data_IF_163115899964
#
_entry.id   IF_163115899964
#
_cell.length_a   1.000
_cell.length_b   1.000
_cell.length_c   1.000
_cell.angle_alpha   90.00
_cell.angle_beta   90.00
_cell.angle_gamma   90.00
#
_symmetry.space_group_name_H-M   'P 1'
#
loop_
_entity.id
_entity.type
_entity.pdbx_description
1 polymer ?
#
# COMPACT_ATOMS: atom_id res chain seq x y z
N UNK A 1 -14.84 3.96 14.96
CA UNK A 1 -15.19 3.51 13.47
C UNK A 1 -15.52 2.15 14.00
N UNK A 2 -17.25 1.65 14.55
CA UNK A 2 -17.52 0.58 14.53
C UNK A 2 -17.51 -0.17 13.11
N UNK A 3 -16.97 -1.03 12.94
CA UNK A 3 -16.67 -1.84 11.58
C UNK A 3 -17.69 -3.04 11.59
N UNK A 4 -18.92 -2.78 10.88
CA UNK A 4 -19.84 -3.92 10.13
C UNK A 4 -18.84 -5.32 10.03
N UNK A 5 -18.52 -6.16 10.42
CA UNK A 5 -18.27 -7.47 10.45
C UNK A 5 -19.32 -8.51 9.62
N UNK A 6 -19.45 -9.41 8.67
CA UNK A 6 -20.08 -10.48 7.66
C UNK A 6 -21.61 -9.38 7.94
N UNK A 7 -22.03 -8.74 7.52
CA UNK A 7 -23.48 -7.77 6.45
C UNK A 7 -24.19 -8.33 8.30
N UNK A 8 -24.12 -8.57 9.20
CA UNK A 8 -24.72 -8.18 10.40
C UNK A 8 -24.62 -7.58 11.80
N UNK A 9 -25.39 -6.35 11.82
CA UNK A 9 -24.63 -5.36 12.56
C UNK A 9 -24.72 -6.46 14.26
N UNK A 10 -23.62 -6.76 14.99
CA UNK A 10 -23.65 -7.20 16.04
C UNK A 10 -23.82 -5.86 16.80
N UNK A 11 -24.81 -5.71 17.68
CA UNK A 11 -24.95 -4.44 18.84
C UNK A 11 -24.08 -4.95 19.95
N UNK A 12 -22.87 -4.79 19.59
CA UNK A 12 -21.96 -5.14 20.95
C UNK A 12 -22.27 -4.07 21.76
N UNK A 13 -22.98 -4.34 22.45
CA UNK A 13 -23.37 -3.00 23.82
C UNK A 13 -22.26 -2.98 24.86
N UNK A 14 -20.90 -2.63 24.56
CA UNK A 14 -20.24 -2.75 25.97
C UNK A 14 -19.07 -1.24 25.30
N UNK A 15 -19.81 -0.10 25.33
CA UNK A 15 -18.38 1.13 25.61
C UNK A 15 -17.65 2.18 24.71
N UNK A 16 -18.89 2.52 23.67
CA UNK A 16 -18.42 3.81 22.81
C UNK A 16 -19.68 4.52 23.35
N UNK A 17 -19.53 5.40 24.03
CA UNK A 17 -20.48 7.01 24.41
C UNK A 17 -20.05 7.93 23.27
N UNK A 18 -20.35 8.00 22.05
CA UNK A 18 -20.49 8.82 20.85
C UNK A 18 -21.45 9.81 21.12
N UNK A 19 -21.27 11.19 21.98
CA UNK A 19 -21.85 12.06 21.98
C UNK A 19 -23.38 12.64 21.60
N UNK A 20 -23.66 11.96 19.95
CA UNK A 20 -24.26 12.76 19.31
C UNK A 20 -25.83 11.28 18.85
N UNK A 21 -25.97 10.29 19.16
CA UNK A 21 -27.09 9.11 18.87
C UNK A 21 -27.47 8.91 19.92
N UNK A 22 -28.06 9.43 20.88
CA UNK A 22 -28.94 8.69 21.73
C UNK A 22 -30.38 8.47 21.18
N UNK A 23 -30.31 7.83 20.33
CA UNK A 23 -31.65 6.83 19.79
C UNK A 23 -31.20 5.80 19.95
N UNK A 24 -32.12 4.86 20.75
CA UNK A 24 -32.11 3.62 21.16
C UNK A 24 -33.30 2.66 20.21
N UNK A 25 -32.90 2.01 19.23
CA UNK A 25 -33.93 1.11 18.61
C UNK A 25 -34.75 -0.10 19.26
N UNK A 26 -35.76 -0.16 18.95
CA UNK A 26 -36.75 -0.92 19.65
C UNK A 26 -36.14 -2.12 19.34
N UNK A 27 -36.14 -3.12 20.64
CA UNK A 27 -35.87 -4.46 20.71
C UNK A 27 -36.61 -5.32 20.65
N UNK A 28 -36.59 -6.47 20.05
CA UNK A 28 -37.59 -7.93 19.93
C UNK A 28 -38.66 -8.22 21.16
N UNK A 29 -38.10 -7.32 22.34
CA UNK A 29 -38.65 -8.18 24.00
C UNK A 29 -39.59 -6.84 23.86
N UNK A 30 -39.41 -5.95 23.50
CA UNK A 30 -40.25 -4.19 24.02
C UNK A 30 -41.09 -4.38 22.57
N UNK A 31 -41.25 -4.77 21.42
CA UNK A 31 -41.94 -5.16 20.20
C UNK A 31 -43.00 -6.57 21.12
N UNK A 32 -42.49 -7.60 21.52
CA UNK A 32 -43.56 -8.41 22.19
C UNK A 32 -44.62 -7.76 23.53
N UNK A 33 -44.03 -6.75 24.14
CA UNK A 33 -44.91 -6.07 24.97
C UNK A 33 -45.27 -4.73 24.27
N UNK A 34 -45.12 -4.50 23.19
CA UNK A 34 -46.16 -3.63 22.81
C UNK A 34 -47.28 -4.66 22.05
N UNK A 35 -47.33 -5.45 21.65
CA UNK A 35 -48.42 -6.60 21.69
C UNK A 35 -49.46 -6.99 22.30
N UNK A 36 -48.72 -7.47 23.73
CA UNK A 36 -49.20 -7.93 24.83
C UNK A 36 -50.15 -6.30 25.44
N UNK A 37 -49.70 -5.32 25.70
CA UNK A 37 -50.28 -4.45 25.88
C UNK A 37 -51.35 -3.63 25.15
N UNK A 38 -51.25 -3.75 23.46
CA UNK A 38 -52.34 -3.54 22.75
C UNK A 38 -53.24 -4.80 22.67
N UNK A 39 -52.79 -6.12 23.10
CA UNK A 39 -54.07 -6.78 23.10
C UNK A 39 -54.96 -6.62 24.27
N UNK A 40 -54.45 -5.94 25.53
CA UNK A 40 -54.95 -5.72 26.44
C UNK A 40 -55.71 -4.11 26.53
N UNK A 41 -56.15 -3.53 25.44
CA UNK A 41 -56.52 -2.88 25.42
C UNK A 41 -55.49 -1.31 25.87
N UNK A 42 -54.17 -1.20 25.95
CA UNK A 42 -53.31 -0.21 26.41
C UNK A 42 -53.40 0.90 25.03
N UNK A 43 -54.23 2.61 25.81
CA UNK A 43 -53.00 3.39 24.90
C UNK A 43 -52.14 3.67 24.42
N UNK A 44 -51.62 4.22 23.59
CA UNK A 44 -50.36 4.46 22.71
C UNK A 44 -49.60 5.09 24.06
N UNK A 45 -49.93 6.03 24.73
CA UNK A 45 -49.54 7.33 25.39
C UNK A 45 -49.00 5.81 26.81
N UNK A 46 -50.18 5.12 27.35
CA UNK A 46 -49.54 4.64 28.30
C UNK A 46 -48.61 3.62 28.15
N UNK A 47 -48.30 2.59 27.18
CA UNK A 47 -47.84 1.72 26.50
C UNK A 47 -46.11 2.74 26.25
N UNK A 48 -46.05 3.42 25.55
CA UNK A 48 -44.94 4.30 25.68
C UNK A 48 -44.19 4.46 27.49
N UNK A 49 -45.29 5.33 28.44
CA UNK A 49 -44.60 5.23 29.28
C UNK A 49 -44.62 3.83 30.34
N UNK A 50 -45.36 3.15 30.32
CA UNK A 50 -44.73 1.50 30.32
C UNK A 50 -43.17 1.40 29.77
N UNK A 51 -42.91 1.56 28.72
CA UNK A 51 -41.71 1.15 28.33
C UNK A 51 -40.65 1.80 28.14
N UNK A 52 -40.80 3.15 28.73
CA UNK A 52 -39.78 4.11 28.58
C UNK A 52 -39.52 5.09 27.90
N UNK A 53 -40.19 4.98 26.53
CA UNK A 53 -40.31 5.61 25.21
C UNK A 53 -41.02 6.55 25.09
N UNK A 54 -40.54 7.45 23.74
CA UNK A 54 -41.32 8.41 23.26
C UNK A 54 -42.19 7.80 22.39
N UNK A 55 -44.00 8.23 22.52
CA UNK A 55 -45.00 7.90 22.42
C UNK A 55 -45.06 8.18 20.93
N UNK A 56 -44.31 9.16 20.22
CA UNK A 56 -44.18 8.91 18.58
C UNK A 56 -43.25 7.85 18.00
N UNK A 57 -42.36 7.04 18.57
CA UNK A 57 -41.77 6.15 18.75
C UNK A 57 -42.60 4.69 18.50
N UNK A 58 -43.71 4.18 19.53
CA UNK A 58 -44.44 3.94 19.61
C UNK A 58 -45.96 3.98 18.19
N UNK A 59 -46.34 5.01 18.07
CA UNK A 59 -47.01 5.19 17.11
C UNK A 59 -46.26 4.75 15.50
N UNK A 60 -45.42 4.99 15.60
CA UNK A 60 -44.51 5.04 14.41
C UNK A 60 -43.98 3.58 14.15
N UNK A 61 -43.73 2.62 15.41
CA UNK A 61 -43.89 1.07 15.12
C UNK A 61 -45.28 0.63 14.66
N UNK A 62 -46.39 0.89 15.41
CA UNK A 62 -47.38 0.33 14.95
C UNK A 62 -47.70 0.48 13.67
N UNK A 63 -47.74 1.87 13.42
CA UNK A 63 -47.86 2.45 11.66
C UNK A 63 -47.14 1.51 10.66
N UNK A 64 -45.94 1.24 11.01
CA UNK A 64 -44.49 0.53 9.96
C UNK A 64 -45.03 -0.56 9.46
N UNK A 65 -45.27 -1.34 11.15
CA UNK A 65 -45.46 -2.38 10.56
C UNK A 65 -46.45 -3.49 10.90
N UNK A 66 -47.55 -2.71 11.33
CA UNK A 66 -48.68 -3.37 11.59
C UNK A 66 -49.17 -3.55 10.07
N UNK A 67 -49.94 -4.69 9.76
CA UNK A 67 -50.68 -5.79 8.71
C UNK A 67 -52.29 -6.00 8.66
N UNK A 68 -52.96 -5.69 8.02
CA UNK A 68 -54.62 -5.36 8.55
C UNK A 68 -54.76 -4.94 9.53
N UNK A 69 -54.29 -4.14 10.22
CA UNK A 69 -54.41 -3.99 11.81
C UNK A 69 -54.17 -4.86 13.11
N UNK A 70 -53.17 -5.89 12.58
CA UNK A 70 -52.61 -6.86 13.54
C UNK A 70 -51.13 -6.15 13.65
N UNK A 71 -50.55 -5.92 14.53
CA UNK A 71 -48.96 -5.77 15.07
C UNK A 71 -48.69 -7.25 15.54
N UNK A 72 -47.43 -7.94 14.80
CA UNK A 72 -47.16 -9.14 15.35
C UNK A 72 -45.45 -8.73 15.61
N UNK A 73 -44.79 -9.24 17.01
CA UNK A 73 -43.50 -8.58 16.80
C UNK A 73 -42.41 -8.76 15.71
N UNK A 74 -42.38 -10.50 15.34
CA UNK A 74 -41.49 -10.67 14.87
C UNK A 74 -41.68 -10.37 13.35
N UNK A 75 -42.77 -9.97 12.74
CA UNK A 75 -42.85 -9.51 11.67
C UNK A 75 -42.59 -8.03 11.22
N UNK A 76 -42.42 -7.55 12.38
CA UNK A 76 -41.87 -6.13 12.98
C UNK A 76 -40.26 -6.19 12.58
N UNK A 77 -40.18 -7.49 13.53
CA UNK A 77 -38.46 -7.65 13.44
C UNK A 77 -37.99 -7.75 12.33
N UNK A 78 -38.41 -8.77 11.66
CA UNK A 78 -37.94 -8.57 9.85
C UNK A 78 -38.32 -7.46 9.33
N UNK A 79 -38.97 -7.18 8.90
CA UNK A 79 -39.64 -5.73 8.01
C UNK A 79 -38.20 -4.86 8.75
N UNK A 80 -37.81 -4.49 10.30
CA UNK A 80 -36.73 -3.50 10.59
C UNK A 80 -35.68 -3.51 10.14
N UNK A 81 -35.28 -5.43 10.35
CA UNK A 81 -33.95 -6.25 9.35
C UNK A 81 -33.98 -5.71 8.02
N UNK A 82 -34.28 -5.87 7.31
CA UNK A 82 -34.57 -5.63 6.14
C UNK A 82 -34.60 -4.27 5.67
N UNK A 83 -35.39 -3.36 6.32
CA UNK A 83 -34.76 -1.71 6.27
C UNK A 83 -33.39 -1.54 6.99
N UNK A 84 -32.87 -2.19 7.32
CA UNK A 84 -31.31 -1.58 7.90
C UNK A 84 -30.73 -1.94 7.18
N UNK A 85 -30.85 -3.12 6.25
CA UNK A 85 -30.10 -4.07 5.31
C UNK A 85 -29.82 -3.09 4.49
N UNK A 86 -30.88 -2.49 3.65
CA UNK A 86 -31.25 -1.65 2.73
C UNK A 86 -31.43 -0.06 2.80
N UNK A 87 -30.43 -0.07 3.99
CA UNK A 87 -29.68 1.36 4.39
C UNK A 87 -28.66 1.44 4.63
N UNK A 88 -27.52 -0.05 4.57
CA UNK A 88 -26.44 -0.15 4.13
C UNK A 88 -25.62 0.19 3.10
N UNK A 89 -24.60 1.25 3.08
CA UNK A 89 -24.40 1.66 1.48
C UNK A 89 -23.35 0.26 1.19
N UNK A 90 -23.96 -0.18 0.24
CA UNK A 90 -23.02 -1.13 -0.95
C UNK A 90 -21.75 -0.71 -0.49
N UNK A 91 -21.15 -1.80 -0.55
CA UNK A 91 -19.46 -1.96 -0.14
C UNK A 91 -19.13 -1.53 -2.21
N UNK A 92 -18.16 -1.08 -1.96
CA UNK A 92 -17.59 -0.33 -3.85
C UNK A 92 -16.84 -1.74 -4.17
N UNK A 93 -16.67 -2.73 -3.66
CA UNK A 93 -15.70 -3.74 -3.80
C UNK A 93 -17.03 -4.74 -3.74
N UNK A 94 -17.99 -4.59 -3.95
CA UNK A 94 -18.83 -5.29 -3.96
C UNK A 94 -19.27 -5.41 -5.60
N UNK A 95 -18.90 -4.73 -6.24
CA UNK A 95 -18.40 -4.85 -7.92
C UNK A 95 -17.59 -5.70 -8.17
N UNK A 96 -18.16 -7.02 -8.98
CA UNK A 96 -16.96 -7.93 -9.44
C UNK A 96 -16.17 -7.62 -10.04
N UNK A 97 -16.33 -6.84 -11.38
CA UNK A 97 -15.08 -6.00 -11.97
C UNK A 97 -13.91 -5.22 -11.18
N UNK A 98 -14.15 -4.21 -10.50
CA UNK A 98 -13.58 -3.60 -9.91
C UNK A 98 -12.84 -4.62 -8.58
N UNK A 99 -13.67 -5.17 -7.79
CA UNK A 99 -13.20 -6.39 -6.50
C UNK A 99 -11.68 -7.21 -7.44
N UNK A 100 -12.08 -7.71 -8.68
CA UNK A 100 -10.72 -8.48 -9.12
C UNK A 100 -9.58 -7.88 -9.87
N UNK A 101 -10.22 -6.91 -10.32
CA UNK A 101 -8.75 -6.04 -10.74
C UNK A 101 -8.01 -5.05 -9.66
N UNK A 102 -8.37 -4.83 -8.59
CA UNK A 102 -7.74 -4.61 -7.16
C UNK A 102 -7.37 -5.83 -6.95
N UNK A 103 -7.60 -7.02 -6.94
CA UNK A 103 -7.22 -8.31 -6.76
C UNK A 103 -5.60 -8.67 -7.62
N UNK A 104 -6.21 -8.28 -8.86
CA UNK A 104 -4.90 -8.25 -9.55
C UNK A 104 -3.71 -7.77 -9.46
N UNK A 105 -4.12 -6.04 -9.65
CA UNK A 105 -3.39 -5.15 -9.22
C UNK A 105 -2.53 -5.52 -7.99
N UNK A 106 -3.22 -5.69 -6.65
CA UNK A 106 -3.01 -6.59 -5.41
C UNK A 106 -1.90 -8.13 -5.41
N UNK A 107 -2.02 -8.76 -6.01
CA UNK A 107 -1.19 -9.84 -6.01
C UNK A 107 -0.17 -9.73 -6.92
N UNK A 108 -0.86 -10.12 -8.22
CA UNK A 108 0.14 -10.35 -9.26
C UNK A 108 1.05 -9.04 -9.80
N UNK A 109 0.72 -7.76 -9.36
CA UNK A 109 1.84 -6.73 -9.95
C UNK A 109 2.36 -6.17 -8.44
N UNK A 110 1.99 -6.65 -7.24
CA UNK A 110 2.40 -6.29 -5.79
C UNK A 110 1.97 -4.41 -5.62
N UNK A 111 0.62 -4.17 -6.29
CA UNK A 111 0.84 -2.59 -6.05
C UNK A 111 0.69 -2.44 -4.68
N UNK A 112 0.76 -1.40 -4.11
CA UNK A 112 0.61 -1.38 -2.68
C UNK A 112 -1.68 -0.74 -2.98
N UNK A 113 -2.31 -0.74 -1.90
CA UNK A 113 -3.56 -0.18 -1.57
C UNK A 113 -3.38 1.57 -1.93
N UNK A 114 -2.60 2.22 -1.51
CA UNK A 114 -2.55 3.56 -1.83
C UNK A 114 -2.20 3.68 -3.35
N UNK A 115 -1.21 2.86 -4.16
CA UNK A 115 -1.18 3.12 -5.42
C UNK A 115 -1.99 2.61 -6.43
N UNK A 116 -2.95 1.73 -6.16
CA UNK A 116 -3.77 0.99 -6.72
C UNK A 116 -5.28 2.18 -6.84
N UNK A 117 -5.38 2.93 -5.69
CA UNK A 117 -6.49 3.78 -5.69
C UNK A 117 -6.18 5.08 -6.03
N UNK A 118 -4.98 5.37 -5.85
CA UNK A 118 -4.61 6.58 -6.75
C UNK A 118 -4.43 6.75 -8.16
N UNK A 119 -3.82 5.15 -8.59
CA UNK A 119 -3.91 4.99 -10.00
C UNK A 119 -5.43 5.35 -10.44
N UNK A 120 -6.39 4.27 -10.26
CA UNK A 120 -7.58 4.28 -10.73
C UNK A 120 -8.34 5.81 -10.24
N UNK A 121 -8.13 6.27 -9.53
CA UNK A 121 -8.27 7.63 -9.46
C UNK A 121 -7.92 9.37 -10.17
N UNK A 122 -6.99 8.36 -10.89
CA UNK A 122 -5.87 9.34 -12.12
C UNK A 122 -6.58 9.06 -13.30
N UNK A 123 -6.60 7.66 -13.61
CA UNK A 123 -7.09 7.03 -14.92
C UNK A 123 -8.08 7.37 -15.40
N UNK A 124 -9.36 6.72 -14.05
CA UNK A 124 -10.58 7.47 -14.44
C UNK A 124 -11.53 9.08 -13.84
N UNK A 125 -10.30 10.20 -13.44
CA UNK A 125 -10.84 11.52 -12.75
C UNK A 125 -11.77 11.04 -11.62
N UNK A 126 -12.05 9.93 -11.10
CA UNK A 126 -12.67 9.20 -10.32
C UNK A 126 -12.58 8.87 -8.86
N UNK A 127 -12.79 8.49 -7.48
CA UNK A 127 -12.34 7.99 -6.29
C UNK A 127 -13.42 6.75 -6.57
N UNK A 128 -13.09 5.50 -7.15
CA UNK A 128 -13.67 4.22 -7.48
C UNK A 128 -13.55 3.99 -6.35
N UNK A 129 -12.65 3.24 -5.69
CA UNK A 129 -12.44 3.03 -4.32
C UNK A 129 -11.45 3.44 -3.34
N UNK A 130 -11.27 3.99 -1.82
CA UNK A 130 -10.64 4.10 -1.05
C UNK A 130 -9.54 3.29 -0.45
N UNK A 131 -7.83 3.36 -1.02
CA UNK A 131 -7.35 2.76 0.01
C UNK A 131 -7.69 2.15 1.01
N UNK A 132 -8.29 2.51 1.69
CA UNK A 132 -8.86 2.02 3.64
C UNK A 132 -9.92 1.14 3.08
N UNK A 133 -10.76 1.05 2.09
CA UNK A 133 -11.39 -0.03 1.54
C UNK A 133 -10.65 -1.35 1.43
N UNK A 134 -9.72 -1.14 0.37
CA UNK A 134 -8.72 -2.19 0.02
C UNK A 134 -8.15 -2.85 1.20
N UNK A 135 -7.46 -2.17 2.15
CA UNK A 135 -6.82 -2.35 3.21
C UNK A 135 -7.65 -3.27 4.12
N UNK A 136 -8.72 -2.77 4.49
CA UNK A 136 -9.77 -3.34 4.90
C UNK A 136 -10.21 -5.11 4.23
N UNK A 137 -10.78 -4.93 2.90
CA UNK A 137 -10.78 -6.47 2.23
C UNK A 137 -9.78 -7.30 2.51
N UNK A 138 -8.48 -6.43 2.73
CA UNK A 138 -7.61 -7.58 2.77
C UNK A 138 -7.06 -7.93 3.99
N UNK A 139 -7.23 -7.31 5.42
CA UNK A 139 -6.91 -7.57 6.42
C UNK A 139 -8.48 -8.42 6.81
N UNK A 140 -9.98 -8.52 6.15
CA UNK A 140 -11.31 -9.39 5.91
C UNK A 140 -10.53 -10.67 5.47
N UNK A 141 -9.42 -10.95 4.67
CA UNK A 141 -9.13 -12.13 4.16
C UNK A 141 -9.73 -12.00 2.39
N UNK A 142 -10.90 -11.42 2.06
CA UNK A 142 -11.86 -11.53 0.94
C UNK A 142 -10.64 -11.71 -0.32
N UNK A 143 -9.46 -11.71 -0.57
CA UNK A 143 -8.76 -12.10 -1.20
C UNK A 143 -7.78 -13.49 -1.11
N UNK A 144 -7.57 -14.00 0.02
CA UNK A 144 -7.03 -15.26 0.45
C UNK A 144 -7.59 -15.85 -0.51
N UNK A 145 -6.88 -17.06 -0.64
CA UNK A 145 -6.82 -18.20 -2.07
C UNK A 145 -7.98 -19.23 -0.95
N UNK A 146 -9.14 -20.07 -1.44
CA UNK A 146 -10.01 -20.41 -0.30
C UNK A 146 -8.66 -21.79 0.38
N UNK A 147 -9.37 -21.77 1.56
CA UNK A 147 -8.87 -22.90 2.85
C UNK A 147 -7.18 -22.55 3.18
N UNK A 148 -6.90 -21.25 3.34
CA UNK A 148 -6.02 -20.58 3.84
C UNK A 148 -6.75 -19.80 5.39
N UNK A 149 -6.10 -20.18 6.07
CA UNK A 149 -6.08 -19.53 7.42
C UNK A 149 -5.87 -17.73 7.53
N UNK A 150 -6.68 -17.34 8.19
CA UNK A 150 -6.79 -15.49 8.28
C UNK A 150 -5.37 -15.28 9.11
N UNK A 151 -5.06 -14.17 8.94
CA UNK A 151 -4.48 -13.47 9.65
C UNK A 151 -2.84 -13.83 8.99
N UNK A 152 -2.03 -14.08 10.33
CA UNK A 152 -0.29 -14.04 9.89
C UNK A 152 -0.02 -14.49 8.25
N UNK A 153 -1.14 -15.48 8.34
CA UNK A 153 -0.56 -16.51 6.93
C UNK A 153 -1.31 -15.85 5.56
N UNK A 154 -2.12 -15.36 5.57
CA UNK A 154 -2.56 -14.80 4.54
C UNK A 154 -2.26 -13.97 3.21
N UNK A 155 -3.00 -12.95 2.52
CA UNK A 155 -2.48 -11.98 1.99
C UNK A 155 -2.32 -10.74 2.27
N UNK A 156 -2.48 -11.05 3.48
CA UNK A 156 -1.67 -9.25 4.38
C UNK A 156 -0.49 -9.30 4.53
N UNK A 157 0.08 -10.27 4.50
CA UNK A 157 2.21 -10.71 4.16
C UNK A 157 2.79 -10.15 2.92
N UNK A 158 1.92 -9.47 2.24
CA UNK A 158 2.20 -9.32 0.83
C UNK A 158 2.14 -7.74 1.06
N UNK A 159 2.08 -7.59 2.35
CA UNK A 159 1.84 -6.42 2.66
C UNK A 159 3.32 -5.64 3.05
N UNK A 160 3.82 -5.02 2.50
CA UNK A 160 5.46 -4.01 2.56
C UNK A 160 6.13 -3.88 3.87
N UNK A 161 5.08 -3.77 5.11
CA UNK A 161 5.83 -3.30 6.73
C UNK A 161 5.45 -3.99 7.37
N UNK A 162 4.46 -5.04 7.23
CA UNK A 162 3.30 -5.86 7.81
C UNK A 162 4.49 -6.22 9.09
N UNK A 163 4.25 -6.11 10.97
CA UNK A 163 5.25 -6.59 11.40
C UNK A 163 6.91 -6.22 11.81
N UNK A 164 7.26 -5.69 10.72
CA UNK A 164 8.59 -5.19 10.93
C UNK A 164 8.91 -4.07 11.55
N UNK A 165 9.58 -3.99 12.99
CA UNK A 165 9.82 -3.15 14.05
C UNK A 165 11.05 -2.34 13.23
N UNK A 166 11.39 -1.04 13.22
CA UNK A 166 12.48 0.16 13.04
C UNK A 166 13.51 -0.81 14.14
N UNK A 167 14.85 -1.09 13.95
CA UNK A 167 16.08 -0.79 14.92
C UNK A 167 16.52 0.37 15.01
N UNK A 168 16.85 0.30 16.13
CA UNK A 168 17.55 1.37 17.09
C UNK A 168 18.46 2.19 16.28
N UNK A 169 19.24 3.42 16.94
CA UNK A 169 19.64 4.29 15.96
C UNK A 169 21.46 3.76 16.07
N UNK A 170 21.52 2.73 17.45
CA UNK A 170 23.23 2.53 17.76
C UNK A 170 23.91 1.73 17.17
N UNK A 171 23.57 1.52 15.70
CA UNK A 171 24.79 0.85 14.83
C UNK A 171 26.57 1.62 14.44
N UNK A 172 26.90 1.16 15.34
CA UNK A 172 28.90 1.99 15.12
C UNK A 172 29.16 1.02 13.47
N UNK A 173 29.18 2.18 12.31
CA UNK A 173 30.30 1.45 11.16
C UNK A 173 31.38 1.19 11.04
N UNK A 174 31.94 -0.03 10.83
CA UNK A 174 33.32 -0.35 10.57
C UNK A 174 33.87 -0.37 9.31
N UNK A 175 33.26 0.23 8.56
CA UNK A 175 34.02 0.05 6.99
C UNK A 175 35.14 0.73 6.75
N UNK A 176 35.51 0.54 5.92
CA UNK A 176 36.85 1.26 5.80
C UNK A 176 36.62 2.12 4.77
N UNK A 177 37.49 3.18 4.78
CA UNK A 177 37.15 4.30 3.61
C UNK A 177 37.44 4.45 2.61
N UNK A 178 36.71 5.00 1.80
CA UNK A 178 37.35 4.88 0.04
C UNK A 178 37.65 6.29 -0.09
N UNK A 179 38.91 6.89 -1.22
CA UNK A 179 38.99 8.08 -2.13
C UNK A 179 37.66 8.32 -2.43
N UNK A 180 36.90 9.46 -2.54
CA UNK A 180 36.16 9.90 -3.28
C UNK A 180 36.42 10.83 -4.16
N UNK A 181 36.09 11.49 -4.71
CA UNK A 181 36.27 12.29 -6.07
C UNK A 181 35.63 13.61 -5.23
N UNK A 182 34.33 13.93 -5.34
CA UNK A 182 33.68 14.81 -5.10
C UNK A 182 32.48 14.62 -3.79
N UNK A 183 32.54 15.52 -2.70
CA UNK A 183 31.35 15.60 -1.87
C UNK A 183 29.84 15.65 -2.42
N UNK A 184 29.02 15.06 -1.58
CA UNK A 184 27.17 15.13 -2.02
C UNK A 184 27.30 16.68 -2.58
N UNK A 185 28.20 17.80 -1.74
CA UNK A 185 27.47 18.55 -1.38
C UNK A 185 28.09 19.57 -2.47
N UNK A 186 28.89 19.44 -3.39
CA UNK A 186 28.87 20.00 -4.52
C UNK A 186 28.20 19.29 -6.01
N UNK A 187 27.04 18.62 -5.69
CA UNK A 187 26.31 18.23 -6.44
C UNK A 187 25.42 18.98 -7.35
N UNK A 188 25.27 18.87 -8.69
CA UNK A 188 24.45 20.59 -9.19
C UNK A 188 23.05 20.34 -8.76
N UNK A 189 22.42 21.65 -8.48
CA UNK A 189 20.99 21.83 -8.24
C UNK A 189 19.76 21.29 -8.70
N UNK A 190 19.91 21.02 -10.18
CA UNK A 190 18.99 20.12 -10.71
C UNK A 190 19.20 18.78 -10.36
N UNK A 191 20.08 18.09 -9.59
CA UNK A 191 20.33 16.36 -9.04
C UNK A 191 19.63 16.87 -7.25
N UNK A 192 19.95 18.13 -6.52
CA UNK A 192 19.79 18.39 -5.55
C UNK A 192 17.77 18.44 -5.80
N UNK A 193 17.10 19.27 -6.37
CA UNK A 193 15.39 19.52 -6.88
C UNK A 193 14.89 18.77 -7.22
N UNK A 194 15.96 17.66 -7.73
CA UNK A 194 15.05 16.36 -8.66
C UNK A 194 14.43 17.24 -9.77
N UNK A 195 15.01 18.06 -10.37
CA UNK A 195 14.29 18.81 -11.54
C UNK A 195 14.55 18.08 -13.18
N UNK A 196 15.88 17.26 -12.91
CA UNK A 196 16.62 17.00 -14.32
C UNK A 196 16.47 15.89 -14.37
N UNK A 197 15.85 14.72 -15.40
CA UNK A 197 16.89 13.42 -15.71
C UNK A 197 18.31 13.46 -16.01
N UNK A 198 19.20 11.92 -15.08
CA UNK A 198 20.20 11.63 -16.13
C UNK A 198 20.96 11.99 -14.62
N UNK A 199 20.21 11.89 -13.24
CA UNK A 199 21.29 11.76 -12.12
C UNK A 199 21.00 10.79 -11.00
N UNK A 200 22.05 10.00 -11.55
CA UNK A 200 21.13 8.02 -10.85
C UNK A 200 22.69 7.91 -9.53
N UNK A 201 21.20 7.61 -8.78
CA UNK A 201 22.00 7.14 -7.77
C UNK A 201 22.01 5.67 -7.78
N UNK A 202 23.48 5.29 -7.68
CA UNK A 202 24.03 3.66 -7.34
C UNK A 202 24.07 3.39 -6.05
N UNK A 203 23.95 2.06 -6.16
CA UNK A 203 23.82 0.67 -4.79
C UNK A 203 24.01 -0.68 -5.65
N UNK A 204 24.22 -1.27 -4.72
CA UNK A 204 24.07 -2.59 -4.21
C UNK A 204 23.28 -3.30 -3.80
N UNK A 205 22.31 -4.14 -4.23
CA UNK A 205 21.54 -5.21 -3.23
C UNK A 205 22.12 -6.27 -2.85
N UNK A 206 23.01 -6.65 -2.00
CA UNK A 206 23.54 -7.89 -1.83
C UNK A 206 22.45 -9.07 -1.48
N UNK A 207 23.30 -10.28 -2.25
CA UNK A 207 22.14 -11.51 -1.59
C UNK A 207 22.85 -12.35 -0.55
N UNK A 208 22.94 -13.32 -0.97
CA UNK A 208 24.27 -14.32 0.32
C UNK A 208 25.78 -13.48 0.30
N UNK A 209 26.16 -13.29 1.31
CA UNK A 209 27.85 -12.78 1.60
C UNK A 209 28.78 -13.75 0.79
N UNK A 210 29.50 -13.22 -0.01
CA UNK A 210 30.22 -13.38 -1.58
C UNK A 210 29.89 -13.86 -2.36
N UNK A 211 28.63 -13.83 -2.52
CA UNK A 211 27.63 -14.61 -4.00
C UNK A 211 27.70 -13.31 -4.94
N UNK A 212 26.83 -13.39 -5.79
CA UNK A 212 26.42 -12.15 -6.88
C UNK A 212 25.48 -11.22 -5.92
N UNK A 213 25.31 -10.00 -6.52
CA UNK A 213 24.85 -8.97 -5.93
C UNK A 213 24.16 -8.42 -6.92
N UNK A 214 22.62 -7.63 -6.88
CA UNK A 214 22.39 -6.39 -7.86
C UNK A 214 22.85 -5.45 -7.61
N UNK A 215 23.27 -4.28 -8.75
CA UNK A 215 23.65 -3.49 -8.84
C UNK A 215 22.50 -2.23 -9.49
N UNK A 216 22.10 -1.29 -8.68
CA UNK A 216 20.85 -0.57 -8.76
C UNK A 216 21.08 0.78 -9.43
N UNK A 217 20.78 1.14 -10.12
CA UNK A 217 20.66 2.72 -10.76
C UNK A 217 19.22 3.22 -10.81
N UNK A 218 19.16 4.22 -9.77
CA UNK A 218 17.77 5.24 -9.79
C UNK A 218 18.12 6.45 -10.44
N UNK A 219 17.36 6.81 -11.60
CA UNK A 219 17.16 8.07 -11.88
C UNK A 219 16.44 9.11 -10.75
N UNK A 220 16.95 10.11 -9.89
CA UNK A 220 16.38 10.80 -8.85
C UNK A 220 15.57 11.29 -9.13
N UNK A 221 14.64 12.21 -10.38
CA UNK A 221 13.79 12.76 -11.17
C UNK A 221 12.25 11.74 -11.04
N UNK A 222 12.88 10.59 -12.22
CA UNK A 222 12.00 9.63 -12.15
C UNK A 222 11.43 8.39 -11.94
N UNK A 223 12.26 7.81 -11.16
CA UNK A 223 12.42 7.06 -10.18
C UNK A 223 12.51 5.77 -10.61
N UNK A 224 12.71 5.80 -12.30
CA UNK A 224 13.32 4.95 -12.88
C UNK A 224 14.22 3.82 -12.46
N UNK A 225 14.62 2.76 -12.58
CA UNK A 225 15.66 1.85 -12.16
C UNK A 225 16.10 1.03 -13.34
N UNK A 226 17.37 1.12 -13.69
CA UNK A 226 17.89 0.23 -14.53
C UNK A 226 19.48 -0.30 -13.79
N UNK A 227 19.70 -1.80 -13.94
CA UNK A 227 20.54 -2.44 -13.42
C UNK A 227 21.23 -3.76 -13.81
N UNK A 228 21.73 -4.50 -13.06
CA UNK A 228 21.73 -5.84 -13.66
C UNK A 228 22.58 -7.23 -12.15
N UNK A 229 22.94 -7.94 -12.80
CA UNK A 229 23.41 -8.91 -11.69
C UNK A 229 24.77 -8.49 -11.96
N UNK A 230 25.74 -8.84 -10.82
CA UNK A 230 27.33 -8.65 -10.83
C UNK A 230 27.63 -10.05 -10.15
N UNK A 231 28.37 -10.71 -10.86
CA UNK A 231 28.76 -12.00 -10.06
C UNK A 231 29.54 -11.86 -8.69
N UNK A 232 29.66 -10.53 -8.48
CA UNK A 232 30.75 -10.74 -7.62
C UNK A 232 30.59 -8.93 -6.46
N UNK A 233 30.27 -8.98 -5.20
CA UNK A 233 30.77 -7.45 -5.17
C UNK A 233 31.98 -6.95 -5.21
N UNK A 234 32.46 -7.01 -5.95
CA UNK A 234 33.79 -6.18 -6.80
C UNK A 234 33.66 -5.38 -7.55
N UNK A 235 34.41 -4.09 -7.40
CA UNK A 235 34.41 -2.74 -8.12
C UNK A 235 34.78 -3.29 -9.41
N UNK A 236 35.20 -4.28 -10.30
CA UNK A 236 35.19 -4.19 -11.36
C UNK A 236 34.29 -5.01 -11.93
N UNK A 237 33.44 -6.04 -11.59
CA UNK A 237 31.89 -6.38 -11.41
C UNK A 237 31.06 -5.42 -11.83
N UNK A 238 31.20 -4.88 -10.46
CA UNK A 238 30.16 -3.13 -10.11
C UNK A 238 30.10 -2.31 -11.44
N UNK A 239 31.23 -2.30 -11.68
CA UNK A 239 31.56 -1.04 -12.79
C UNK A 239 31.34 -1.53 -14.34
N UNK A 240 31.68 -3.05 -14.52
CA UNK A 240 30.77 -2.92 -15.61
C UNK A 240 29.57 -2.91 -15.83
N UNK A 241 28.80 -3.74 -14.85
CA UNK A 241 27.07 -3.37 -14.94
C UNK A 241 26.69 -2.48 -14.65
N UNK A 242 27.49 -1.34 -14.37
CA UNK A 242 26.88 0.22 -14.36
C UNK A 242 27.46 0.83 -15.81
N UNK A 243 28.29 0.55 -16.08
CA UNK A 243 28.76 0.96 -17.83
C UNK A 243 27.81 0.30 -18.32
N UNK A 244 27.54 -1.24 -18.69
CA UNK A 244 25.96 -1.57 -19.47
C UNK A 244 25.26 -1.05 -19.40
N UNK A 245 24.77 -0.84 -18.26
CA UNK A 245 22.94 -0.20 -17.58
C UNK A 245 22.75 0.79 -17.59
N UNK A 246 23.95 1.62 -18.00
CA UNK A 246 23.75 3.41 -18.26
C UNK A 246 23.74 3.26 -19.87
N UNK A 247 24.60 2.41 -20.51
CA UNK A 247 24.16 3.09 -22.09
C UNK A 247 22.73 3.53 -22.69
N UNK A 248 22.90 4.49 -23.24
CA UNK A 248 21.58 4.83 -23.89
C UNK A 248 20.82 6.13 -23.44
N UNK A 249 21.36 6.27 -21.77
CA UNK A 249 20.60 6.59 -20.90
C UNK A 249 21.63 8.09 -20.70
N UNK A 250 20.18 9.01 -20.74
CA UNK A 250 20.97 10.05 -19.98
C UNK A 250 21.56 10.64 -18.65
N UNK A 251 22.90 11.00 -18.45
CA UNK A 251 24.11 10.69 -17.92
C UNK A 251 24.71 12.01 -17.41
N UNK A 252 24.22 12.70 -16.36
CA UNK A 252 24.92 13.87 -15.48
C UNK A 252 25.73 13.80 -14.53
N UNK A 253 25.10 12.36 -13.60
CA UNK A 253 26.00 12.80 -12.06
C UNK A 253 25.32 10.86 -11.84
N UNK A 254 26.13 10.48 -10.75
CA UNK A 254 26.46 9.01 -10.05
C UNK A 254 26.52 9.57 -8.56
N UNK A 255 25.64 9.74 -7.87
CA UNK A 255 26.10 9.38 -6.24
C UNK A 255 25.42 8.00 -6.38
N UNK A 256 26.66 7.24 -5.68
CA UNK A 256 26.94 6.08 -4.95
C UNK A 256 26.78 6.27 -3.54
N UNK A 257 27.13 4.95 -2.75
CA UNK A 257 27.45 4.82 -1.29
C UNK A 257 28.83 4.07 -1.32
N UNK A 258 29.67 4.96 -0.17
CA UNK A 258 30.74 5.11 0.14
C UNK A 258 31.28 3.42 0.51
N UNK A 259 30.67 2.28 -0.17
CA UNK A 259 31.18 0.82 -0.64
C UNK A 259 32.26 1.05 -1.29
N UNK A 260 33.38 -0.20 -0.87
CA UNK A 260 34.44 -0.86 -1.72
C UNK A 260 34.07 -0.95 -3.15
N UNK A 261 32.89 -1.36 -3.49
CA UNK A 261 32.39 -1.61 -4.59
C UNK A 261 32.51 -0.40 -5.66
N UNK A 262 32.46 0.71 -4.76
CA UNK A 262 32.76 1.89 -5.91
C UNK A 262 33.66 2.22 -5.93
N UNK A 263 34.67 1.52 -5.49
CA UNK A 263 36.59 2.46 -4.95
C UNK A 263 36.89 2.69 -6.69
N UNK A 264 36.74 2.00 -7.79
CA UNK A 264 37.31 2.72 -8.85
C UNK A 264 35.73 2.75 -10.03
N UNK A 265 35.20 3.92 -9.19
CA UNK A 265 34.70 5.04 -9.57
C UNK A 265 35.22 5.84 -11.16
N UNK A 266 36.39 5.70 -11.21
CA UNK A 266 36.95 6.69 -12.19
C UNK A 266 37.11 5.14 -13.16
N UNK A 267 37.09 4.37 -13.17
CA UNK A 267 37.01 3.43 -14.89
C UNK A 267 35.94 4.24 -15.39
N UNK A 268 34.81 3.97 -14.52
CA UNK A 268 33.17 4.15 -15.03
C UNK A 268 33.24 5.27 -15.70
N UNK A 269 33.84 6.82 -14.68
CA UNK A 269 34.35 8.05 -14.91
C UNK A 269 34.41 8.53 -16.84
N UNK A 270 35.70 7.43 -16.91
CA UNK A 270 36.45 7.47 -18.18
C UNK A 270 35.32 7.13 -19.35
N UNK A 271 34.67 5.46 -18.98
CA UNK A 271 33.79 4.94 -20.12
C UNK A 271 32.69 5.43 -20.57
N UNK A 272 31.68 6.34 -19.28
CA UNK A 272 30.66 7.72 -19.68
C UNK A 272 31.15 8.86 -19.71
N UNK A 273 32.05 9.06 -20.55
CA UNK A 273 32.43 10.99 -21.02
C UNK A 273 32.62 11.63 -19.98
N UNK A 274 32.98 11.40 -19.15
CA UNK A 274 33.53 12.26 -17.72
C UNK A 274 32.37 12.36 -16.89
N UNK A 275 31.62 11.45 -16.69
CA UNK A 275 30.29 11.45 -15.75
C UNK A 275 31.51 11.73 -13.69
N UNK A 276 30.60 12.58 -13.29
CA UNK A 276 30.68 12.79 -12.01
C UNK A 276 30.31 11.96 -10.98
N UNK A 277 30.95 11.51 -10.07
CA UNK A 277 30.78 10.88 -8.92
C UNK A 277 30.69 11.93 -7.54
N UNK A 278 29.41 11.96 -6.56
CA UNK A 278 29.44 12.29 -5.69
C UNK A 278 29.04 11.45 -4.32
N UNK A 279 30.06 11.65 -3.53
CA UNK A 279 29.36 10.48 -2.33
C UNK A 279 28.78 11.19 -1.51
N UNK A 280 28.20 10.89 -0.73
CA UNK A 280 27.11 10.84 0.80
C UNK A 280 28.25 11.39 1.62
N UNK A 281 27.91 11.98 2.63
CA UNK A 281 28.63 12.01 3.69
C UNK A 281 28.23 11.43 5.34
N UNK A 282 29.67 10.28 5.75
CA UNK A 282 29.06 9.63 6.55
C UNK A 282 28.11 9.28 7.11
N UNK A 283 27.46 8.83 7.47
CA UNK A 283 26.21 8.44 8.54
C UNK A 283 25.02 9.74 7.71
N UNK A 284 24.69 10.00 6.39
CA UNK A 284 24.06 10.81 6.06
C UNK A 284 23.06 10.09 5.11
N UNK A 285 21.99 8.81 5.77
CA UNK A 285 21.47 7.98 4.62
C UNK A 285 20.75 8.71 4.00
N UNK A 286 19.87 9.60 4.08
CA UNK A 286 18.92 10.63 4.01
C UNK A 286 19.40 11.39 2.51
N UNK A 287 20.57 11.85 2.29
CA UNK A 287 21.03 12.02 1.06
C UNK A 287 20.75 11.08 0.02
N UNK A 288 20.43 9.66 0.10
CA UNK A 288 20.26 8.66 -0.95
C UNK A 288 18.83 8.34 -0.27
N UNK A 289 17.98 8.47 -0.59
CA UNK A 289 16.34 8.33 -0.05
C UNK A 289 15.90 7.51 -1.12
N UNK A 290 16.83 7.78 -2.71
CA UNK A 290 15.76 7.03 -3.61
C UNK A 290 16.04 5.80 -3.86
N UNK A 291 17.10 5.39 -3.79
CA UNK A 291 17.58 4.06 -3.70
C UNK A 291 17.58 3.21 -2.53
N UNK A 292 17.47 3.30 -1.35
CA UNK A 292 17.02 3.35 -0.06
C UNK A 292 15.28 2.57 0.02
N UNK A 293 14.77 3.38 -0.84
CA UNK A 293 13.41 3.23 -0.99
C UNK A 293 13.14 1.71 -2.16
N UNK A 294 13.84 2.36 -3.37
CA UNK A 294 13.61 1.44 -4.56
C UNK A 294 14.31 -0.29 -3.74
N UNK A 295 15.34 0.08 -3.13
CA UNK A 295 16.31 -1.42 -2.77
C UNK A 295 15.11 -2.33 -2.41
N UNK A 296 14.17 -1.11 -0.76
CA UNK A 296 13.58 -1.91 -0.35
C UNK A 296 12.30 -2.65 -0.75
N UNK A 297 12.19 -2.36 -2.13
CA UNK A 297 10.94 -2.49 -2.89
C UNK A 297 11.71 -4.13 -3.75
N UNK A 298 12.45 -4.16 -4.19
CA UNK A 298 13.36 -5.13 -4.57
C UNK A 298 13.97 -6.52 -3.67
N UNK A 299 13.94 -5.94 -2.28
CA UNK A 299 13.53 -6.92 -1.44
C UNK A 299 12.17 -7.72 -0.80
N UNK A 300 11.19 -7.18 -2.16
CA UNK A 300 9.76 -8.39 -2.08
C UNK A 300 10.49 -9.52 -3.39
N UNK A 301 10.94 -9.08 -3.80
CA UNK A 301 11.69 -10.75 -4.80
C UNK A 301 12.65 -10.79 -4.60
N UNK A 302 13.24 -10.26 -3.94
CA UNK A 302 15.22 -10.02 -3.75
C UNK A 302 15.02 -10.64 -2.43
N UNK A 303 14.99 -11.67 -1.46
CA UNK A 303 15.01 -11.28 0.00
C UNK A 303 16.47 -11.08 0.71
N UNK A 304 16.41 -10.49 1.76
CA UNK A 304 17.86 -10.52 2.10
C UNK A 304 18.64 -11.81 3.01
N UNK A 305 19.22 -12.12 2.15
CA UNK A 305 20.68 -13.03 2.16
C UNK A 305 20.14 -14.81 1.47
N UNK A 306 18.90 -14.27 0.48
CA UNK A 306 18.67 -14.58 -0.67
C UNK A 306 20.09 -15.23 -1.16
N UNK A 307 20.15 -16.31 -2.09
CA UNK A 307 21.36 -16.07 -3.13
C UNK A 307 20.57 -15.90 -4.69
N UNK A 308 21.40 -15.32 -5.60
CA UNK A 308 20.92 -14.61 -6.43
C UNK A 308 22.02 -15.29 -7.68
N UNK A 309 22.64 -16.07 -7.62
CA UNK A 309 23.80 -16.47 -8.41
C UNK A 309 23.25 -17.12 -9.61
N UNK A 310 21.75 -18.23 -9.01
CA UNK A 310 21.27 -19.07 -10.43
C UNK A 310 20.15 -18.13 -10.89
N UNK A 311 19.97 -17.35 -10.46
CA UNK A 311 19.06 -16.53 -11.01
C UNK A 311 19.10 -15.34 -12.48
N UNK A 312 18.38 -15.89 -13.46
CA UNK A 312 18.54 -15.13 -14.94
C UNK A 312 18.98 -13.64 -14.91
N UNK A 313 19.10 -13.25 -15.78
CA UNK A 313 18.94 -11.74 -16.42
C UNK A 313 17.73 -11.39 -16.89
N UNK A 314 17.00 -12.15 -17.47
CA UNK A 314 15.78 -12.04 -18.23
C UNK A 314 14.76 -12.26 -16.91
N UNK A 315 14.83 -12.55 -15.64
CA UNK A 315 14.55 -12.40 -14.97
C UNK A 315 14.14 -11.30 -13.90
N UNK A 316 15.25 -10.85 -13.53
CA UNK A 316 15.78 -9.47 -13.05
C UNK A 316 15.49 -8.27 -13.32
N UNK A 317 15.20 -8.27 -14.95
CA UNK A 317 15.08 -7.45 -15.70
C UNK A 317 13.67 -7.36 -15.66
N UNK A 318 12.53 -8.19 -15.78
CA UNK A 318 11.46 -8.35 -15.18
C UNK A 318 11.03 -7.59 -14.13
N UNK A 319 12.03 -8.19 -13.04
CA UNK A 319 11.59 -7.80 -12.04
C UNK A 319 11.79 -6.02 -11.91
N UNK A 320 12.97 -5.52 -12.76
CA UNK A 320 13.14 -4.13 -12.64
C UNK A 320 12.14 -3.36 -13.21
N UNK A 321 11.47 -3.90 -14.56
CA UNK A 321 10.27 -3.40 -15.01
C UNK A 321 8.79 -3.54 -14.64
N UNK A 322 8.43 -4.81 -13.43
CA UNK A 322 8.00 -4.73 -12.24
C UNK A 322 7.58 -3.05 -11.63
N UNK A 323 8.67 -3.11 -11.48
CA UNK A 323 8.99 -2.08 -10.64
C UNK A 323 9.06 -0.22 -11.22
N UNK A 324 9.20 -0.27 -12.68
CA UNK A 324 9.08 1.02 -13.04
C UNK A 324 7.58 0.71 -13.69
N UNK A 325 6.82 -0.15 -13.97
CA UNK A 325 5.44 -0.12 -14.03
C UNK A 325 4.69 0.15 -12.65
N UNK A 326 5.41 -0.28 -11.24
CA UNK A 326 4.32 0.57 -10.50
C UNK A 326 4.18 1.87 -10.30
N UNK A 327 3.26 2.18 -10.13
CA UNK A 327 2.25 3.70 -9.66
C UNK A 327 3.00 3.79 -8.27
N UNK A 328 3.80 5.44 -8.39
CA UNK A 328 4.30 5.91 -7.24
C UNK A 328 3.66 7.17 -6.89
N UNK A 329 3.13 7.66 -6.11
CA UNK A 329 2.79 8.91 -4.54
C UNK A 329 3.33 9.83 -4.91
N UNK A 330 4.74 9.69 -4.70
CA UNK A 330 5.63 10.52 -5.19
C UNK A 330 5.80 11.08 -6.78
N UNK A 331 4.82 11.32 -7.44
CA UNK A 331 4.71 10.32 -9.09
C UNK A 331 4.08 11.33 -9.26
N UNK A 332 2.75 11.74 -8.23
CA UNK A 332 1.18 11.88 -8.64
C UNK A 332 0.76 10.60 -8.79
N UNK A 333 1.30 9.25 -8.58
CA UNK A 333 0.91 7.92 -9.34
C UNK A 333 0.79 7.76 -10.49
N UNK A 334 2.01 8.01 -11.09
CA UNK A 334 2.23 7.75 -12.04
C UNK A 334 3.08 6.85 -12.11
N UNK A 335 3.89 5.84 -12.97
CA UNK A 335 4.92 5.06 -12.78
C UNK A 335 6.26 5.44 -13.18
N UNK A 336 7.27 5.36 -12.98
CA UNK A 336 8.76 5.55 -13.16
C UNK A 336 8.87 5.91 -15.01
N UNK A 337 8.37 4.34 -15.57
CA UNK A 337 8.22 4.17 -16.74
C UNK A 337 7.65 5.50 -17.43
N UNK A 338 6.22 5.92 -17.53
CA UNK A 338 5.38 6.97 -17.88
C UNK A 338 6.43 7.87 -17.82
N UNK A 339 7.07 8.33 -16.60
CA UNK A 339 7.95 10.01 -16.39
C UNK A 339 8.68 10.16 -17.01
N UNK A 340 9.55 8.74 -17.15
CA UNK A 340 11.08 8.56 -17.38
C UNK A 340 10.72 8.96 -19.47
N UNK A 341 9.91 7.95 -20.13
CA UNK A 341 9.57 8.06 -21.45
C UNK A 341 8.86 9.66 -21.70
N UNK A 342 7.96 10.07 -20.82
CA UNK A 342 6.92 11.22 -21.39
C UNK A 342 5.72 10.37 -22.03
N UNK A 343 5.14 9.06 -21.54
CA UNK A 343 4.61 8.28 -22.08
C UNK A 343 2.77 8.17 -21.23
N UNK A 344 2.24 7.79 -21.60
CA UNK A 344 0.83 7.78 -20.92
C UNK A 344 0.92 6.28 -21.14
N UNK A 345 0.27 5.34 -20.27
CA UNK A 345 -0.26 4.54 -20.05
C UNK A 345 -1.47 4.34 -19.21
N UNK A 346 -2.43 3.43 -19.74
CA UNK A 346 -3.55 2.66 -19.13
C UNK A 346 -3.45 1.66 -18.75
N UNK A 347 -2.87 1.61 -17.42
CA UNK A 347 -3.30 0.30 -16.37
C UNK A 347 -3.96 -0.30 -15.33
N UNK A 348 -5.08 1.00 -15.39
CA UNK A 348 -6.14 0.13 -14.58
C UNK A 348 -7.49 0.19 -15.57
#
# INVERSE_FOLDING_TARGET
MDFCYNGVCEDNHENRKNPMCHYNHLTLVEREKIMYFRAQNYTISEIATLLQRNKSTISRELKRNSVNGFYQPVSAQSKYDQRREACCSHKRLDDPELCQLVKDKFLEQQWSPEGIAGRLALEHHTNLVSYTTIYREIYAGRFDAPNLSHGNRGVVRKLRHRGKTRRGKNHVEKRGKIRISHDISERPAGAQNRSHRGHWEGDTVAGKTGRACLVTLVDRKTRFLVGGKADAKRAAEVNKVMIESLQGHPIKSIPPDRGKEFAKHKEVTTALDGVKFYFPQPHHPWERGTNENTNGLLREYFPKGSDITDISDEYIQEMFDKLNRRPRKCLGYRTPYEVYYSETLHLA
#
